data_IF_151937785540
#
_entry.id   IF_151937785540
#
_cell.length_a   1.000
_cell.length_b   1.000
_cell.length_c   1.000
_cell.angle_alpha   90.00
_cell.angle_beta   90.00
_cell.angle_gamma   90.00
#
_symmetry.space_group_name_H-M   'P 1'
#
loop_
_entity.id
_entity.type
_entity.pdbx_description
1 polymer ?
#
# COMPACT_ATOMS: atom_id res chain seq x y z
N UNK A 1 -10.97 -8.75 -4.33
CA UNK A 1 -11.08 -7.19 -3.21
C UNK A 1 -10.28 -6.45 -3.37
N UNK A 2 -10.17 -5.67 -2.90
CA UNK A 2 -9.58 -4.40 -2.66
C UNK A 2 -9.22 -4.22 -1.61
N UNK A 3 -7.32 -4.11 -1.43
CA UNK A 3 -6.68 -4.18 0.15
C UNK A 3 -6.25 -2.57 0.37
N UNK A 4 -6.27 -1.47 1.07
CA UNK A 4 -6.42 -0.29 1.22
C UNK A 4 -4.71 -0.42 2.42
N UNK A 5 -4.06 0.34 2.19
CA UNK A 5 -2.92 0.34 3.18
C UNK A 5 -2.60 1.90 3.24
N UNK A 6 -2.04 2.45 4.61
CA UNK A 6 -1.06 3.95 4.75
C UNK A 6 0.05 3.58 4.50
N UNK A 7 0.71 5.04 4.01
CA UNK A 7 1.94 5.38 3.56
C UNK A 7 2.74 5.38 5.13
N UNK A 8 3.95 5.07 5.08
CA UNK A 8 4.61 5.02 6.67
C UNK A 8 4.31 4.00 7.34
N UNK A 9 3.29 2.87 7.15
CA UNK A 9 2.91 1.89 7.74
C UNK A 9 4.21 0.25 7.47
N UNK A 10 4.77 -0.08 8.58
CA UNK A 10 5.67 -1.45 8.24
C UNK A 10 4.39 -2.65 8.37
N UNK A 11 4.40 -3.34 7.12
CA UNK A 11 3.53 -4.73 7.47
C UNK A 11 4.46 -5.92 7.58
N UNK A 12 5.62 -5.93 6.80
CA UNK A 12 5.90 -6.75 7.00
C UNK A 12 6.94 -6.60 5.62
N UNK A 13 7.73 -7.91 4.73
CA UNK A 13 8.79 -8.39 3.88
C UNK A 13 8.20 -9.14 2.91
N UNK A 14 7.38 -9.99 3.42
CA UNK A 14 6.47 -11.19 1.89
C UNK A 14 6.16 -10.16 1.12
N UNK A 15 6.06 -10.77 -0.38
CA UNK A 15 6.07 -10.66 -1.70
C UNK A 15 4.45 -9.66 -1.59
N UNK A 16 3.60 -10.36 -1.12
CA UNK A 16 2.17 -10.19 -1.02
C UNK A 16 2.04 -8.57 0.30
N UNK A 17 2.81 -8.83 1.69
CA UNK A 17 2.82 -7.77 2.48
C UNK A 17 3.31 -6.39 1.94
N UNK A 18 5.11 -6.35 0.88
CA UNK A 18 5.42 -5.35 0.46
C UNK A 18 4.51 -4.78 -0.48
N UNK A 19 3.50 -5.29 -1.08
CA UNK A 19 3.34 -4.69 -2.23
C UNK A 19 2.55 -3.23 -1.74
N UNK A 20 1.74 -3.53 -0.54
CA UNK A 20 1.60 -2.52 0.80
C UNK A 20 2.33 -1.01 0.57
N UNK A 21 3.63 -1.32 0.56
CA UNK A 21 4.49 -0.74 1.16
C UNK A 21 4.58 0.78 0.10
N UNK A 22 4.77 2.18 0.65
CA UNK A 22 5.12 3.36 0.05
C UNK A 22 6.49 3.17 0.30
N UNK A 23 7.51 2.42 0.76
CA UNK A 23 8.63 2.68 0.66
C UNK A 23 9.51 2.02 -0.48
N UNK A 24 10.19 3.06 -1.07
CA UNK A 24 11.09 2.49 -2.64
C UNK A 24 12.17 1.28 -1.88
N UNK A 25 12.75 1.88 -1.38
CA UNK A 25 13.91 0.94 -0.60
C UNK A 25 13.38 -0.43 -0.56
N UNK A 26 12.36 -0.73 0.33
CA UNK A 26 11.68 -1.96 0.37
C UNK A 26 10.76 -2.55 -0.94
N UNK A 27 11.04 -1.76 -1.75
CA UNK A 27 10.28 -2.60 -3.32
C UNK A 27 10.86 -2.67 -4.32
N UNK A 28 11.92 -2.36 -4.26
CA UNK A 28 13.03 -1.89 -5.71
C UNK A 28 13.76 -3.46 -5.77
N UNK A 29 13.50 -3.99 -6.95
CA UNK A 29 13.79 -5.18 -7.50
C UNK A 29 12.55 -6.88 -7.25
N UNK A 30 11.73 -5.98 -6.53
CA UNK A 30 10.70 -7.06 -6.19
C UNK A 30 9.26 -6.61 -7.33
N UNK A 31 9.64 -5.96 -8.24
CA UNK A 31 8.19 -5.31 -8.90
C UNK A 31 7.98 -7.22 -10.36
N UNK A 32 7.02 -7.10 -10.54
CA UNK A 32 5.88 -6.34 -10.02
C UNK A 32 5.23 -6.52 -8.88
N UNK A 33 4.65 -5.77 -8.25
CA UNK A 33 3.62 -5.33 -7.16
C UNK A 33 2.32 -6.00 -7.38
N UNK A 34 2.06 -6.64 -6.20
CA UNK A 34 0.49 -7.52 -6.78
C UNK A 34 -0.41 -6.38 -7.09
N UNK A 35 -1.17 -7.02 -7.97
CA UNK A 35 -2.47 -5.58 -7.99
C UNK A 35 -3.36 -5.80 -7.02
N UNK A 36 -4.59 -5.15 -7.18
CA UNK A 36 -5.60 -4.90 -6.04
C UNK A 36 -5.53 -4.02 -4.50
N UNK A 37 -3.91 -3.70 -4.46
CA UNK A 37 -3.25 -2.75 -3.54
C UNK A 37 -3.19 -1.17 -3.85
N UNK A 38 -4.39 -0.53 -3.02
CA UNK A 38 -4.36 0.95 -2.98
C UNK A 38 -3.54 1.62 -1.70
N UNK A 39 -2.56 2.55 -2.00
CA UNK A 39 -2.10 3.32 -0.95
C UNK A 39 -2.81 4.87 -1.07
N UNK A 40 -3.08 5.30 0.32
CA UNK A 40 -3.51 6.58 1.03
C UNK A 40 -2.39 7.16 2.07
N UNK A 41 -2.52 8.07 2.17
CA UNK A 41 -1.74 9.16 3.29
C UNK A 41 -2.68 8.57 4.53
N UNK A 42 -1.22 8.46 5.38
CA UNK A 42 -1.96 8.24 7.02
C UNK A 42 -2.35 9.56 7.65
N UNK A 43 -3.54 9.52 8.27
CA UNK A 43 -4.22 10.49 8.78
C UNK A 43 -4.82 11.19 7.81
N UNK A 44 -5.33 10.92 6.33
CA UNK A 44 -6.31 11.24 5.41
C UNK A 44 -7.57 10.92 5.65
N UNK A 45 -8.48 11.20 6.37
CA UNK A 45 -9.72 10.28 5.96
C UNK A 45 -10.35 11.13 4.82
N UNK A 46 -9.85 12.01 4.14
CA UNK A 46 -11.30 12.40 2.86
C UNK A 46 -10.43 11.56 2.06
N UNK A 47 -9.16 11.36 1.52
CA UNK A 47 -8.65 10.56 0.62
C UNK A 47 -8.84 8.87 1.02
N UNK A 48 -9.26 8.24 2.21
CA UNK A 48 -9.82 7.21 2.33
C UNK A 48 -11.35 7.47 1.93
N UNK A 49 -11.80 7.65 2.10
CA UNK A 49 -13.20 7.84 1.72
C UNK A 49 -13.48 7.82 -0.06
N UNK A 50 -12.70 8.67 -0.69
CA UNK A 50 -13.03 8.93 -1.98
C UNK A 50 -12.48 7.08 -2.56
N UNK A 51 -11.85 6.87 -2.19
CA UNK A 51 -11.87 5.33 -2.78
C UNK A 51 -12.85 4.18 -2.82
N UNK A 52 -13.75 4.65 -1.75
CA UNK A 52 -15.18 3.43 -1.46
C UNK A 52 -16.26 4.31 -2.53
N UNK A 53 -16.13 5.45 -2.93
CA UNK A 53 -17.27 6.07 -3.58
C UNK A 53 -17.48 5.71 -4.96
#
# INVERSE_FOLDING_TARGET
AIIVSCCGCFHGRTLGVISMSCDNQATRGFGPMLPGHVKVKFGDADELERIFQ
#
